data_IF_235627679045
#
_entry.id   IF_235627679045
#
_cell.length_a   1.000
_cell.length_b   1.000
_cell.length_c   1.000
_cell.angle_alpha   90.00
_cell.angle_beta   90.00
_cell.angle_gamma   90.00
#
_symmetry.space_group_name_H-M   'P 1'
#
loop_
_entity.id
_entity.type
_entity.pdbx_description
1 polymer ?
#
# COMPACT_ATOMS: atom_id res chain seq x y z
N UNK A 1 -15.44 16.62 5.19
CA UNK A 1 -15.55 15.75 6.55
C UNK A 1 -16.54 14.24 5.65
N UNK A 2 -15.82 13.33 5.18
CA UNK A 2 -16.32 12.13 5.27
C UNK A 2 -16.64 10.61 6.01
N UNK A 3 -17.80 10.75 6.52
CA UNK A 3 -17.98 10.09 7.46
C UNK A 3 -17.77 8.60 7.60
N UNK A 4 -17.81 8.09 6.30
CA UNK A 4 -17.33 6.86 5.94
C UNK A 4 -15.43 6.87 5.36
N UNK A 5 -14.93 7.60 6.10
CA UNK A 5 -13.39 7.06 6.07
C UNK A 5 -13.17 6.93 7.23
N UNK A 6 -12.60 5.71 7.43
CA UNK A 6 -12.12 4.86 8.79
C UNK A 6 -10.66 4.63 8.94
N UNK A 7 -9.75 5.03 8.32
CA UNK A 7 -8.21 5.12 8.34
C UNK A 7 -7.75 5.57 7.20
N UNK A 8 -6.50 6.92 7.76
CA UNK A 8 -5.83 7.39 6.81
C UNK A 8 -4.08 7.81 7.33
N UNK A 9 -3.21 7.07 6.59
CA UNK A 9 -1.93 7.15 6.89
C UNK A 9 -1.19 7.90 5.51
N UNK A 10 0.22 8.46 5.70
CA UNK A 10 1.00 8.37 4.90
C UNK A 10 1.80 7.61 5.03
N UNK A 11 2.19 6.77 3.61
CA UNK A 11 3.39 5.96 3.38
C UNK A 11 4.57 6.26 3.60
N UNK A 12 5.60 5.63 4.70
CA UNK A 12 6.61 6.22 4.76
C UNK A 12 7.80 5.32 4.91
N UNK A 13 8.41 5.78 6.41
CA UNK A 13 9.71 4.42 6.29
C UNK A 13 9.04 2.97 6.49
N UNK A 14 8.17 2.30 6.60
CA UNK A 14 7.92 0.94 5.82
C UNK A 14 7.33 0.42 5.32
N UNK A 15 7.14 1.20 4.31
CA UNK A 15 7.01 1.07 3.00
C UNK A 15 5.34 0.65 2.65
N UNK A 16 5.06 0.77 1.51
CA UNK A 16 3.04 0.70 1.59
C UNK A 16 2.66 -0.92 2.49
N UNK A 17 3.22 -1.79 2.31
CA UNK A 17 2.70 -2.94 2.91
C UNK A 17 2.82 -3.17 4.74
N UNK A 18 4.02 -1.92 5.08
CA UNK A 18 4.00 -1.74 6.31
C UNK A 18 3.19 -1.23 7.17
N UNK A 19 3.28 -0.19 6.55
CA UNK A 19 1.75 0.99 6.72
C UNK A 19 0.05 0.50 7.02
N UNK A 20 0.05 -0.24 5.42
CA UNK A 20 -0.98 -1.03 5.22
C UNK A 20 -1.40 -1.83 6.32
N UNK A 21 -0.41 -3.00 6.76
CA UNK A 21 -0.38 -4.02 7.85
C UNK A 21 -0.20 -3.23 9.61
N UNK A 22 -0.10 -2.03 9.40
CA UNK A 22 -0.53 -1.48 10.96
C UNK A 22 -1.85 -1.23 10.86
N UNK A 23 -2.36 -0.36 9.66
CA UNK A 23 -4.15 -0.42 9.29
C UNK A 23 -4.42 -1.74 9.88
N UNK A 24 -3.95 -2.71 9.38
CA UNK A 24 -4.99 -3.93 9.56
C UNK A 24 -4.88 -4.48 11.12
N UNK A 25 -3.76 -3.79 11.78
CA UNK A 25 -3.70 -4.62 13.36
C UNK A 25 -4.39 -3.43 14.04
N UNK A 26 -4.99 -2.27 13.47
CA UNK A 26 -5.51 -1.59 14.68
C UNK A 26 -6.75 -1.86 14.23
N UNK A 27 -7.30 -2.20 13.08
CA UNK A 27 -8.58 -2.66 12.82
C UNK A 27 -9.18 -4.35 12.89
N UNK A 28 -8.06 -4.93 13.11
CA UNK A 28 -8.47 -6.02 13.43
C UNK A 28 -8.92 -6.93 11.36
N UNK A 29 -8.57 -6.50 10.49
CA UNK A 29 -8.80 -6.55 8.99
C UNK A 29 -7.52 -7.45 8.50
N UNK A 30 -7.69 -8.36 7.41
CA UNK A 30 -7.09 -8.61 6.47
C UNK A 30 -7.66 -7.38 5.10
N UNK A 31 -5.78 -7.19 4.79
CA UNK A 31 -5.93 -6.25 3.36
C UNK A 31 -5.28 -6.99 1.84
N UNK A 32 -5.87 -6.88 0.76
CA UNK A 32 -6.17 -7.75 -0.23
C UNK A 32 -5.76 -6.04 -1.17
N UNK A 33 -4.59 -6.11 -1.85
CA UNK A 33 -3.56 -5.14 -2.45
C UNK A 33 -3.14 -5.55 -4.13
N UNK A 34 -3.97 -5.30 -4.78
CA UNK A 34 -3.93 -5.52 -6.43
C UNK A 34 -2.51 -4.89 -6.60
N UNK A 35 -1.46 -5.57 -7.02
CA UNK A 35 -0.29 -4.87 -7.75
C UNK A 35 -0.11 -4.10 -8.71
N UNK A 36 -0.87 -4.76 -9.62
CA UNK A 36 -1.10 -4.48 -10.73
C UNK A 36 -1.74 -2.62 -11.01
N UNK A 37 -2.54 -2.66 -9.93
CA UNK A 37 -3.01 -0.75 -9.37
C UNK A 37 -2.44 -0.14 -8.64
N UNK A 38 -1.09 -0.38 -8.50
CA UNK A 38 -0.31 0.82 -7.63
C UNK A 38 0.26 1.46 -8.63
N UNK A 39 -0.45 3.03 -7.88
CA UNK A 39 0.51 4.08 -8.44
C UNK A 39 2.03 4.28 -8.63
N UNK A 40 2.67 3.76 -9.24
CA UNK A 40 4.40 3.51 -8.92
C UNK A 40 4.53 4.65 -9.82
N UNK A 41 5.73 5.21 -9.58
CA UNK A 41 6.71 6.40 -10.64
C UNK A 41 7.10 5.49 -11.50
N UNK A 42 6.96 6.65 -12.93
CA UNK A 42 7.44 5.94 -13.84
C UNK A 42 8.56 5.34 -13.87
N UNK A 43 9.93 5.51 -13.40
CA UNK A 43 11.32 5.07 -13.21
C UNK A 43 11.62 3.88 -12.40
N UNK A 44 10.52 3.82 -11.06
CA UNK A 44 10.42 3.15 -9.93
C UNK A 44 11.09 1.65 -10.53
N UNK A 45 10.03 1.03 -11.14
CA UNK A 45 9.62 -0.50 -11.76
C UNK A 45 10.96 -0.41 -12.32
N UNK A 46 11.72 0.00 -13.21
CA UNK A 46 12.81 -0.23 -14.14
C UNK A 46 14.19 0.36 -13.01
N UNK A 47 13.97 0.64 -12.30
CA UNK A 47 15.33 0.74 -11.26
C UNK A 47 15.63 0.00 -10.16
N UNK A 48 14.25 -0.65 -9.86
CA UNK A 48 14.14 -2.03 -9.08
C UNK A 48 14.19 -3.40 -9.93
N UNK A 49 13.97 -3.54 -10.98
CA UNK A 49 14.14 -4.63 -11.73
C UNK A 49 15.55 -4.10 -12.06
N UNK A 50 16.67 -3.43 -12.43
CA UNK A 50 17.77 -3.16 -12.32
C UNK A 50 18.38 -3.40 -11.51
N UNK A 51 18.36 -3.94 -10.13
CA UNK A 51 18.45 -4.37 -8.52
C UNK A 51 18.46 -2.98 -7.81
N UNK A 52 18.34 -2.07 -8.14
CA UNK A 52 18.25 -0.79 -7.34
C UNK A 52 17.47 -0.76 -5.88
N UNK A 53 17.48 -1.15 -5.09
CA UNK A 53 16.87 -1.27 -3.63
C UNK A 53 17.77 -0.74 -2.41
N UNK A 54 16.57 -0.24 -1.69
CA UNK A 54 17.45 0.43 -0.75
C UNK A 54 17.91 -0.95 0.48
N UNK A 55 18.71 -1.26 1.32
CA UNK A 55 18.58 -1.84 2.53
C UNK A 55 17.89 -1.85 3.47
N UNK A 56 17.21 -0.64 4.09
CA UNK A 56 15.82 -0.84 4.42
C UNK A 56 14.58 -1.80 4.08
N UNK A 57 14.69 -1.47 2.68
CA UNK A 57 13.23 -2.58 2.46
C UNK A 57 14.03 -4.27 2.76
N UNK A 58 14.96 -4.64 2.84
CA UNK A 58 15.47 -6.47 3.44
C UNK A 58 14.96 -6.07 4.39
N UNK A 59 15.17 -4.89 5.40
CA UNK A 59 14.92 -5.28 7.04
C UNK A 59 13.12 -4.81 7.16
N UNK A 60 12.46 -3.98 6.65
CA UNK A 60 11.16 -4.03 6.41
C UNK A 60 10.78 -5.53 6.21
N UNK A 61 11.11 -6.32 4.94
CA UNK A 61 10.58 -7.65 5.27
C UNK A 61 10.94 -9.02 6.30
N UNK A 62 12.36 -8.54 6.49
CA UNK A 62 12.76 -9.38 7.76
C UNK A 62 12.07 -9.03 8.76
N UNK A 63 11.36 -7.52 8.95
CA UNK A 63 10.93 -7.39 9.92
C UNK A 63 9.08 -7.90 9.73
N UNK A 64 8.27 -7.73 9.24
CA UNK A 64 7.15 -7.86 9.30
C UNK A 64 6.55 -9.02 7.94
N UNK A 65 7.21 -9.33 7.01
CA UNK A 65 7.33 -9.88 6.21
C UNK A 65 6.24 -11.39 6.06
N UNK A 66 6.57 -12.05 7.16
CA UNK A 66 5.77 -13.07 7.31
C UNK A 66 3.94 -12.80 7.65
N UNK A 67 3.51 -11.62 8.05
CA UNK A 67 2.30 -11.14 7.70
C UNK A 67 1.78 -10.88 6.08
N UNK A 68 3.02 -10.41 5.16
CA UNK A 68 2.77 -10.44 4.15
C UNK A 68 2.97 -11.45 3.45
N UNK A 69 1.88 -11.55 2.29
CA UNK A 69 2.27 -12.67 1.07
C UNK A 69 2.24 -11.90 -0.04
N UNK A 70 2.90 -12.38 -1.34
CA UNK A 70 3.13 -12.44 -2.66
C UNK A 70 2.80 -13.99 -2.92
N UNK A 71 1.90 -14.22 -4.55
CA UNK A 71 1.64 -14.93 -5.44
C UNK A 71 3.26 -15.53 -4.89
N UNK A 72 3.04 -17.12 -5.44
CA UNK A 72 4.83 -17.74 -5.57
C UNK A 72 5.52 -17.41 -6.19
N UNK A 73 4.62 -17.10 -7.59
CA UNK A 73 5.68 -17.15 -8.80
C UNK A 73 5.65 -15.37 -8.83
N UNK A 74 5.66 -14.66 -7.97
CA UNK A 74 5.57 -13.06 -8.04
C UNK A 74 7.20 -12.59 -8.09
N UNK A 75 7.93 -12.15 -8.72
CA UNK A 75 9.71 -11.53 -8.54
C UNK A 75 9.94 -10.77 -8.13
N UNK A 76 11.26 -11.16 -7.64
CA UNK A 76 11.50 -10.50 -6.06
C UNK A 76 11.24 -9.05 -5.74
N UNK A 77 11.73 -8.29 -7.47
CA UNK A 77 11.22 -6.89 -7.18
C UNK A 77 9.93 -5.86 -7.01
N UNK A 78 8.98 -6.85 -7.11
CA UNK A 78 7.87 -7.05 -6.44
C UNK A 78 7.83 -6.30 -5.01
N UNK A 79 8.38 -7.68 -4.11
CA UNK A 79 8.69 -7.60 -2.60
C UNK A 79 9.16 -6.21 -2.44
N UNK A 80 10.22 -6.10 -2.96
CA UNK A 80 11.33 -4.88 -2.72
C UNK A 80 10.12 -3.79 -2.97
N UNK A 81 9.64 -3.27 -3.62
CA UNK A 81 8.54 -2.34 -4.10
C UNK A 81 7.68 -1.92 -3.09
N UNK A 82 7.09 -3.08 -3.02
CA UNK A 82 5.81 -2.75 -1.71
C UNK A 82 6.51 -2.85 -0.35
N UNK A 83 7.49 -2.87 -0.02
CA UNK A 83 8.45 -3.14 1.47
C UNK A 83 9.85 -1.54 1.45
N UNK A 84 9.78 -0.94 0.02
CA UNK A 84 10.73 0.05 0.17
C UNK A 84 10.07 1.29 1.05
N UNK A 85 10.95 1.92 1.39
CA UNK A 85 10.80 2.98 2.38
C UNK A 85 10.55 4.58 1.18
N UNK A 86 9.36 5.50 2.00
CA UNK A 86 8.89 6.50 0.87
C UNK A 86 9.82 7.68 1.44
N UNK A 87 10.25 8.14 0.73
CA UNK A 87 10.50 9.98 1.62
C UNK A 87 9.33 11.06 1.30
N UNK A 88 8.62 10.90 0.54
CA UNK A 88 7.54 11.71 0.07
C UNK A 88 6.44 11.01 -0.33
N UNK A 89 5.96 9.92 0.23
CA UNK A 89 4.94 8.68 0.01
C UNK A 89 3.39 9.82 0.07
N UNK A 90 2.76 8.59 -0.58
CA UNK A 90 1.30 9.35 -0.50
C UNK A 90 0.41 9.08 0.34
N UNK A 91 -0.49 9.20 0.49
CA UNK A 91 -1.66 9.25 1.51
C UNK A 91 -2.47 7.46 1.06
N UNK A 92 -2.73 6.49 2.27
CA UNK A 92 -3.29 5.57 1.92
C UNK A 92 -4.77 5.76 3.05
N UNK A 93 -6.05 5.45 2.00
CA UNK A 93 -6.97 5.57 2.85
C UNK A 93 -7.38 4.59 2.90
N UNK A 94 -8.69 4.13 3.59
CA UNK A 94 -9.45 3.29 4.21
C UNK A 94 -10.76 3.35 4.06
N UNK A 95 -11.69 3.91 3.30
CA UNK A 95 -13.08 3.93 3.29
C UNK A 95 -13.93 3.22 2.83
N UNK A 96 -15.47 3.54 3.24
CA UNK A 96 -16.24 2.45 3.09
C UNK A 96 -16.69 2.53 1.45
N UNK A 97 -17.13 1.28 1.23
CA UNK A 97 -16.80 1.37 -0.71
C UNK A 97 -17.65 2.51 -1.27
N UNK A 98 -18.85 2.63 -0.97
CA UNK A 98 -20.06 3.86 -1.02
C UNK A 98 -19.12 5.16 -0.78
N UNK A 99 -18.18 5.51 0.00
CA UNK A 99 -17.11 6.86 0.16
C UNK A 99 -16.56 6.70 -1.00
N UNK A 100 -15.98 6.05 -1.88
CA UNK A 100 -15.01 5.89 -2.56
C UNK A 100 -14.77 7.41 -3.67
N UNK A 101 -16.02 7.44 -4.42
CA UNK A 101 -16.03 8.36 -4.90
C UNK A 101 -16.30 9.59 -4.57
N UNK A 102 -16.50 10.13 -3.21
CA UNK A 102 -16.51 11.10 -2.27
C UNK A 102 -14.81 11.34 -2.09
N UNK A 103 -13.96 10.23 -1.63
CA UNK A 103 -13.01 10.47 -1.36
C UNK A 103 -12.08 10.97 -2.77
N UNK A 104 -12.07 10.08 -3.65
CA UNK A 104 -11.39 10.43 -5.37
C UNK A 104 -11.62 11.69 -6.07
N UNK A 105 -13.06 12.74 -5.47
CA UNK A 105 -13.75 14.01 -5.70
C UNK A 105 -12.63 14.55 -4.80
N UNK A 106 -12.55 14.34 -3.47
CA UNK A 106 -11.93 15.01 -2.75
C UNK A 106 -10.60 15.62 -3.03
N UNK A 107 -9.38 13.90 -3.26
CA UNK A 107 -8.25 14.34 -3.55
C UNK A 107 -7.80 14.97 -5.10
N UNK A 108 -9.06 14.61 -5.81
CA UNK A 108 -8.49 15.49 -7.19
C UNK A 108 -9.18 17.05 -7.33
N UNK A 109 -9.49 17.52 -6.26
CA UNK A 109 -10.28 18.57 -6.02
C UNK A 109 -8.67 19.44 -5.19
N UNK A 110 -7.85 18.26 -4.38
CA UNK A 110 -6.50 19.07 -3.48
C UNK A 110 -5.11 18.92 -4.94
N UNK A 111 -5.00 17.85 -5.81
CA UNK A 111 -3.83 17.19 -6.61
C UNK A 111 -4.30 17.47 -7.94
N UNK A 112 -5.24 17.48 -8.27
CA UNK A 112 -6.15 17.24 -9.89
C UNK A 112 -5.88 16.26 -10.37
N UNK A 113 -5.33 15.34 -9.61
CA UNK A 113 -5.77 13.60 -9.73
C UNK A 113 -6.58 13.16 -9.36
N UNK A 114 -7.55 11.63 -9.32
CA UNK A 114 -7.64 10.69 -8.06
C UNK A 114 -6.77 9.90 -7.95
N UNK A 115 -7.26 9.76 -6.96
CA UNK A 115 -6.33 8.63 -5.79
C UNK A 115 -6.91 7.04 -6.37
N UNK A 116 -6.03 6.38 -6.59
CA UNK A 116 -6.62 4.60 -7.45
C UNK A 116 -6.97 3.93 -5.64
N UNK A 117 -7.46 3.22 -6.16
CA UNK A 117 -8.57 1.95 -5.34
C UNK A 117 -7.18 1.09 -5.94
N UNK A 118 -6.14 0.79 -4.83
CA UNK A 118 -5.40 -0.73 -4.94
C UNK A 118 -5.76 -1.94 -4.45
N UNK A 119 -6.96 -1.99 -3.79
CA UNK A 119 -7.60 -2.89 -2.94
C UNK A 119 -8.61 -3.28 -2.12
N UNK A 120 -8.89 -3.49 -1.34
CA UNK A 120 -9.94 -3.65 -0.10
C UNK A 120 -9.29 -4.01 1.00
N UNK A 121 -9.89 -4.12 1.89
CA UNK A 121 -9.66 -4.95 3.43
C UNK A 121 -11.23 -5.35 3.85
N UNK A 122 -10.53 -6.46 4.55
CA UNK A 122 -12.26 -7.54 4.87
C UNK A 122 -11.98 -8.32 5.83
N UNK A 123 -12.91 -9.14 6.91
CA UNK A 123 -12.56 -9.12 8.21
C UNK A 123 -12.10 -11.19 8.07
N UNK A 124 -10.85 -10.65 9.37
CA UNK A 124 -9.52 -11.67 8.87
C UNK A 124 -8.74 -11.42 9.64
N UNK A 125 -7.57 -12.51 9.73
CA UNK A 125 -6.51 -11.96 10.75
C UNK A 125 -5.71 -11.08 10.09
N UNK A 126 -5.17 -10.11 10.94
CA UNK A 126 -3.87 -9.11 10.29
C UNK A 126 -2.92 -8.97 9.54
N UNK A 127 -3.53 -8.95 8.43
CA UNK A 127 -2.10 -9.37 7.25
C UNK A 127 -2.68 -8.35 5.70
N UNK A 128 -1.47 -8.75 5.36
CA UNK A 128 -1.71 -8.01 3.92
C UNK A 128 -1.26 -8.86 2.33
N UNK A 129 -2.13 -9.31 1.59
CA UNK A 129 -2.18 -10.12 0.70
C UNK A 129 -1.92 -9.47 -0.70
N UNK A 130 -0.79 -9.24 -1.23
CA UNK A 130 -0.50 -9.20 -2.54
C UNK A 130 -0.76 -10.10 -3.99
N UNK A 131 -1.69 -9.36 -4.68
CA UNK A 131 -2.27 -10.60 -5.75
C UNK A 131 -1.95 -9.62 -7.21
#
# INVERSE_FOLDING_TARGET
DIDAVHAVTDVTGFGLAGHLLEMCRGAGLEATVRFADLPLIAEAERLVRDGVATGASARNWASYGTSVSLPADAPEWQRKLVTDPQTSGGLLIACAPEAVQAVQAAIRSVQGEAGTVVGSMAAGEPRVRVV
#
